data_IF_832677231833
#
_entry.id   IF_832677231833
#
_cell.length_a   1.000
_cell.length_b   1.000
_cell.length_c   1.000
_cell.angle_alpha   90.00
_cell.angle_beta   90.00
_cell.angle_gamma   90.00
#
_symmetry.space_group_name_H-M   'P 1'
#
loop_
_entity.id
_entity.type
_entity.pdbx_description
1 polymer ?
#
# COMPACT_ATOMS: atom_id res chain seq x y z
N UNK A 1 -4.17 -60.45 1.46
CA UNK A 1 -5.10 -59.91 0.08
C UNK A 1 -5.50 -58.58 0.26
N UNK A 2 -6.35 -57.76 -0.56
CA UNK A 2 -6.17 -57.63 -2.07
C UNK A 2 -5.44 -56.77 -2.90
N UNK A 3 -5.72 -56.57 -3.96
CA UNK A 3 -4.51 -55.38 -4.70
C UNK A 3 -5.54 -55.59 -6.35
N UNK A 4 -5.51 -54.19 -6.63
CA UNK A 4 -5.45 -53.58 -8.14
C UNK A 4 -6.77 -52.77 -7.55
N UNK A 5 -7.24 -51.65 -8.32
CA UNK A 5 -7.08 -51.32 -9.54
C UNK A 5 -6.46 -49.86 -10.17
N UNK A 6 -5.89 -49.27 -11.20
CA UNK A 6 -5.85 -48.22 -11.70
C UNK A 6 -7.12 -47.92 -12.47
N UNK A 7 -7.28 -46.98 -12.80
CA UNK A 7 -7.83 -46.14 -14.02
C UNK A 7 -7.28 -44.68 -14.78
N UNK A 8 -7.10 -45.07 -15.85
CA UNK A 8 -7.01 -43.35 -16.26
C UNK A 8 -7.76 -42.98 -17.69
N UNK A 9 -8.02 -41.85 -17.97
CA UNK A 9 -8.34 -41.37 -18.91
C UNK A 9 -7.93 -40.07 -19.37
N UNK A 10 -7.75 -40.09 -20.72
CA UNK A 10 -7.04 -38.68 -21.14
C UNK A 10 -6.91 -38.90 -22.88
N UNK A 11 -8.20 -37.78 -23.33
CA UNK A 11 -8.51 -37.33 -24.40
C UNK A 11 -9.55 -36.01 -24.33
N UNK A 12 -9.72 -35.35 -25.12
CA UNK A 12 -8.29 -34.61 -26.30
C UNK A 12 -8.66 -33.40 -26.82
N UNK A 13 -8.70 -33.10 -27.96
CA UNK A 13 -8.30 -31.46 -28.02
C UNK A 13 -10.23 -31.71 -28.91
N UNK A 14 -10.65 -30.59 -29.13
CA UNK A 14 -11.03 -30.62 -30.90
C UNK A 14 -11.99 -28.89 -31.01
N UNK A 15 -11.45 -28.65 -31.86
CA UNK A 15 -11.77 -26.68 -32.08
C UNK A 15 -12.30 -27.00 -33.41
N UNK A 16 -12.88 -25.93 -33.75
CA UNK A 16 -13.51 -25.29 -34.65
C UNK A 16 -13.54 -23.40 -35.33
N UNK A 17 -13.08 -23.30 -36.20
CA UNK A 17 -13.08 -22.11 -36.59
C UNK A 17 -13.82 -21.50 -37.51
N UNK A 18 -14.12 -20.06 -38.21
CA UNK A 18 -14.82 -19.71 -39.31
C UNK A 18 -16.55 -19.70 -38.79
N UNK A 19 -17.05 -18.64 -39.22
CA UNK A 19 -16.86 -17.54 -40.06
C UNK A 19 -17.20 -16.27 -40.21
N UNK A 20 -16.74 -15.12 -40.51
CA UNK A 20 -17.08 -13.95 -40.54
C UNK A 20 -18.42 -13.92 -41.68
N UNK A 21 -19.45 -12.76 -40.74
CA UNK A 21 -20.57 -12.33 -42.07
C UNK A 21 -20.58 -10.61 -42.22
N UNK A 22 -20.17 -9.95 -42.90
CA UNK A 22 -20.38 -8.40 -42.91
C UNK A 22 -21.98 -8.67 -43.53
N UNK A 23 -22.14 -7.38 -43.48
CA UNK A 23 -23.36 -6.60 -44.19
C UNK A 23 -22.56 -4.98 -43.84
N UNK A 24 -23.36 -4.46 -44.83
CA UNK A 24 -23.60 -3.02 -45.22
C UNK A 24 -24.24 -2.05 -46.00
N UNK A 25 -25.08 -1.07 -45.61
CA UNK A 25 -25.56 -0.23 -45.85
C UNK A 25 -26.65 0.95 -45.36
N UNK A 26 -26.67 1.72 -45.26
CA UNK A 26 -26.65 3.36 -46.23
C UNK A 26 -28.30 3.58 -46.44
N UNK A 27 -28.63 5.35 -46.78
CA UNK A 27 -27.90 6.39 -46.85
C UNK A 27 -28.55 7.15 -46.06
N UNK A 28 -28.06 8.35 -45.81
CA UNK A 28 -28.83 9.82 -45.52
C UNK A 28 -29.23 10.11 -43.93
N UNK A 29 -29.13 11.16 -43.22
CA UNK A 29 -29.12 12.82 -44.05
C UNK A 29 -30.39 13.59 -44.41
N UNK A 30 -29.80 14.87 -43.35
CA UNK A 30 -30.55 16.16 -43.88
C UNK A 30 -30.02 17.12 -43.03
N UNK A 31 -29.76 18.37 -43.53
CA UNK A 31 -28.88 19.07 -43.28
C UNK A 31 -29.69 20.07 -42.75
N UNK A 32 -29.52 21.57 -42.77
CA UNK A 32 -29.91 23.17 -42.04
C UNK A 32 -30.22 23.59 -41.01
N UNK A 33 -29.33 24.47 -40.39
CA UNK A 33 -28.26 25.35 -40.93
C UNK A 33 -28.96 26.92 -40.40
N UNK A 34 -28.62 27.73 -39.66
CA UNK A 34 -28.94 29.53 -39.89
C UNK A 34 -28.67 29.48 -38.50
N UNK A 35 -28.18 30.79 -38.46
CA UNK A 35 -27.47 31.47 -37.39
C UNK A 35 -27.77 32.93 -37.08
N UNK A 36 -27.70 33.60 -35.91
CA UNK A 36 -28.11 35.14 -35.33
C UNK A 36 -29.30 35.67 -35.42
N UNK A 37 -29.62 36.56 -35.76
CA UNK A 37 -28.41 37.64 -34.59
C UNK A 37 -29.89 38.95 -33.63
N UNK A 38 -29.13 39.34 -32.84
CA UNK A 38 -29.52 40.30 -31.44
C UNK A 38 -30.85 41.06 -32.30
N UNK A 39 -31.95 41.57 -31.24
CA UNK A 39 -32.09 42.80 -30.06
C UNK A 39 -32.53 42.52 -29.10
N UNK A 40 -32.57 44.00 -28.59
CA UNK A 40 -32.54 44.51 -26.68
C UNK A 40 -34.21 44.99 -27.00
N UNK A 41 -35.08 45.05 -25.72
CA UNK A 41 -35.20 45.95 -25.23
C UNK A 41 -35.29 46.16 -23.53
N UNK A 42 -34.98 47.24 -23.06
CA UNK A 42 -34.84 47.99 -21.86
C UNK A 42 -36.20 48.63 -20.63
N UNK A 43 -36.38 48.08 -19.80
CA UNK A 43 -37.26 49.44 -18.90
C UNK A 43 -36.68 49.26 -17.35
N UNK A 44 -36.22 50.92 -17.24
CA UNK A 44 -36.15 51.45 -16.11
C UNK A 44 -36.86 51.40 -15.02
N UNK A 45 -36.79 52.00 -13.52
CA UNK A 45 -35.71 52.87 -12.86
C UNK A 45 -35.65 52.14 -11.57
N UNK A 46 -34.48 53.00 -10.99
CA UNK A 46 -33.47 53.65 -10.73
C UNK A 46 -33.32 53.65 -9.06
N UNK A 47 -32.49 54.20 -8.11
CA UNK A 47 -31.34 55.51 -8.55
C UNK A 47 -30.95 55.94 -6.82
N UNK A 48 -29.48 56.03 -6.47
CA UNK A 48 -28.73 57.38 -7.24
C UNK A 48 -27.24 56.99 -6.86
N UNK A 49 -26.15 57.97 -7.39
CA UNK A 49 -24.89 57.47 -6.78
C UNK A 49 -24.27 58.80 -7.00
N UNK A 50 -23.74 59.88 -6.12
CA UNK A 50 -21.63 59.72 -6.46
C UNK A 50 -21.26 59.79 -4.78
N UNK A 51 -19.49 59.77 -5.06
CA UNK A 51 -18.51 60.77 -5.76
C UNK A 51 -17.18 59.50 -6.16
N UNK A 52 -16.89 59.60 -7.21
CA UNK A 52 -15.64 59.21 -7.36
C UNK A 52 -14.07 59.24 -6.30
N UNK A 53 -13.51 58.43 -6.10
CA UNK A 53 -11.79 58.88 -6.48
C UNK A 53 -11.15 57.22 -6.64
N UNK A 54 -10.45 57.32 -7.63
CA UNK A 54 -9.32 55.82 -8.07
C UNK A 54 -8.52 55.64 -7.33
N UNK A 55 -7.96 54.31 -6.65
CA UNK A 55 -6.72 53.55 -6.19
C UNK A 55 -6.90 52.56 -6.66
N UNK A 56 -5.68 52.50 -7.54
CA UNK A 56 -5.47 50.71 -7.74
C UNK A 56 -4.72 50.33 -6.59
N UNK A 57 -5.38 48.91 -6.10
CA UNK A 57 -4.58 48.02 -5.56
C UNK A 57 -5.50 46.32 -5.59
N UNK A 58 -5.29 45.83 -5.79
CA UNK A 58 -5.69 44.01 -5.90
C UNK A 58 -5.78 44.11 -4.49
N UNK A 59 -6.83 43.65 -3.86
CA UNK A 59 -7.10 42.85 -3.09
C UNK A 59 -6.82 41.07 -3.04
N UNK A 60 -5.62 40.96 -3.28
CA UNK A 60 -5.00 39.36 -3.13
C UNK A 60 -5.32 39.00 -1.63
N UNK A 61 -6.49 38.20 -1.74
CA UNK A 61 -6.60 37.31 -0.73
C UNK A 61 -5.77 36.18 -0.72
N UNK A 62 -4.84 36.62 0.88
CA UNK A 62 -3.87 35.55 0.81
C UNK A 62 -4.42 34.39 1.71
N UNK A 63 -4.00 33.21 1.57
CA UNK A 63 -4.82 31.89 2.05
C UNK A 63 -3.44 30.59 1.38
N UNK A 64 -2.49 30.78 2.16
CA UNK A 64 -1.53 29.96 2.39
C UNK A 64 -1.23 28.94 1.58
N UNK A 65 0.44 29.20 1.29
CA UNK A 65 1.07 28.09 0.21
C UNK A 65 1.19 26.30 0.67
N UNK A 66 0.69 25.73 0.01
CA UNK A 66 1.48 24.14 0.58
C UNK A 66 2.86 24.29 0.44
N UNK A 67 3.33 23.84 1.58
CA UNK A 67 4.74 23.51 2.02
C UNK A 67 5.31 23.09 0.42
N UNK A 68 6.52 23.46 0.04
CA UNK A 68 7.28 23.01 -1.13
C UNK A 68 8.49 21.40 -1.08
N UNK A 69 7.86 20.68 -1.17
CA UNK A 69 8.43 19.36 -1.28
C UNK A 69 9.48 19.20 -2.80
N UNK A 70 9.01 19.69 -3.70
CA UNK A 70 9.81 20.05 -4.68
C UNK A 70 11.53 20.88 -3.99
N UNK A 71 12.49 19.90 -4.48
CA UNK A 71 13.72 20.00 -4.05
C UNK A 71 14.75 20.55 -5.38
N UNK A 72 15.64 21.42 -5.97
CA UNK A 72 16.35 21.24 -7.47
C UNK A 72 17.47 20.08 -7.09
N UNK A 73 17.50 19.03 -8.31
CA UNK A 73 18.01 18.06 -8.40
C UNK A 73 18.81 17.54 -9.88
N UNK A 74 20.03 17.87 -9.66
CA UNK A 74 20.49 17.70 -11.29
C UNK A 74 21.76 16.86 -10.77
N UNK A 75 21.55 14.85 -11.85
CA UNK A 75 22.33 14.22 -11.57
C UNK A 75 21.57 13.31 -12.78
N UNK A 76 22.41 11.99 -13.27
CA UNK A 76 22.05 11.29 -14.39
C UNK A 76 21.38 10.19 -13.83
N UNK A 77 19.98 9.67 -14.05
CA UNK A 77 19.22 8.29 -13.64
C UNK A 77 20.09 7.51 -14.72
N UNK A 78 19.75 6.00 -13.89
CA UNK A 78 20.07 4.78 -15.29
C UNK A 78 18.37 4.07 -14.61
N UNK A 79 17.91 4.24 -15.73
CA UNK A 79 16.65 3.29 -15.25
C UNK A 79 16.71 1.58 -14.61
N UNK A 80 16.59 0.77 -14.27
CA UNK A 80 16.57 -0.05 -13.87
C UNK A 80 15.30 -1.28 -13.10
N UNK A 81 14.94 -1.50 -14.38
CA UNK A 81 13.62 -2.40 -14.11
C UNK A 81 13.73 -3.85 -14.47
N UNK A 82 13.81 -4.64 -13.77
CA UNK A 82 13.86 -6.39 -14.19
C UNK A 82 12.77 -7.28 -14.70
N UNK A 83 11.62 -6.38 -14.75
CA UNK A 83 9.98 -7.03 -15.35
C UNK A 83 9.90 -6.89 -16.96
N UNK A 84 9.44 -7.54 -17.32
CA UNK A 84 9.14 -6.96 -18.58
C UNK A 84 7.90 -5.72 -18.84
N UNK A 85 8.74 -5.04 -19.72
CA UNK A 85 8.08 -3.84 -19.98
C UNK A 85 9.29 -2.64 -20.03
N UNK A 86 8.73 -1.53 -19.67
CA UNK A 86 9.34 -0.31 -19.62
C UNK A 86 8.57 0.60 -18.72
N UNK A 87 9.02 1.82 -17.73
CA UNK A 87 8.80 2.12 -16.25
C UNK A 87 7.71 3.67 -16.96
N UNK A 88 6.67 3.59 -16.33
CA UNK A 88 5.49 4.50 -16.51
C UNK A 88 6.01 6.09 -16.08
N UNK A 89 5.96 7.17 -16.91
CA UNK A 89 6.31 8.82 -16.47
C UNK A 89 5.13 9.08 -16.26
N UNK A 90 5.21 9.53 -15.06
CA UNK A 90 3.73 10.82 -14.73
C UNK A 90 3.56 12.04 -14.72
N UNK A 91 2.43 12.61 -14.70
CA UNK A 91 2.80 14.39 -14.75
C UNK A 91 3.37 14.85 -13.58
N UNK A 92 2.91 14.77 -12.58
CA UNK A 92 3.93 15.16 -11.13
C UNK A 92 4.03 13.57 -10.31
N UNK A 93 4.20 13.99 -9.29
CA UNK A 93 4.73 13.09 -7.70
C UNK A 93 3.41 12.91 -6.90
N UNK A 94 2.79 13.76 -6.88
CA UNK A 94 1.24 13.51 -6.02
C UNK A 94 0.36 13.25 -6.81
N UNK A 95 -0.40 13.14 -5.36
CA UNK A 95 -2.00 11.84 -5.60
C UNK A 95 -2.84 12.53 -6.41
N UNK A 96 -2.83 13.61 -7.39
CA UNK A 96 -3.22 13.88 -8.88
C UNK A 96 -2.84 13.48 -10.39
N UNK A 97 -1.59 13.00 -9.98
CA UNK A 97 -0.41 12.47 -11.08
C UNK A 97 -1.33 11.43 -11.78
N UNK A 98 -1.04 11.84 -13.13
CA UNK A 98 -1.43 11.20 -14.89
C UNK A 98 -0.65 10.33 -14.97
N UNK A 99 -0.70 9.04 -15.74
CA UNK A 99 0.14 8.73 -16.83
C UNK A 99 0.39 9.80 -17.89
N UNK A 100 1.64 9.74 -18.35
CA UNK A 100 1.43 10.45 -19.64
C UNK A 100 1.77 10.39 -20.85
N UNK A 101 1.44 8.88 -20.76
CA UNK A 101 1.93 8.09 -22.40
C UNK A 101 3.13 7.88 -22.66
N UNK A 102 4.17 8.40 -21.73
CA UNK A 102 5.51 8.37 -22.20
C UNK A 102 6.04 7.28 -21.19
N UNK A 103 7.06 6.09 -21.56
CA UNK A 103 7.44 4.75 -20.82
C UNK A 103 9.13 4.89 -21.32
N UNK A 104 9.88 4.37 -20.29
CA UNK A 104 11.32 4.40 -20.28
C UNK A 104 11.52 3.15 -20.04
N UNK A 105 12.87 3.00 -21.22
CA UNK A 105 13.11 1.36 -21.41
C UNK A 105 14.46 1.20 -19.95
N UNK A 106 14.83 -0.05 -19.99
CA UNK A 106 15.59 -0.69 -18.65
C UNK A 106 17.08 0.18 -19.14
N UNK A 107 18.04 0.52 -18.58
CA UNK A 107 19.45 0.83 -19.16
C UNK A 107 19.43 2.30 -19.65
N UNK A 108 18.28 2.72 -20.23
CA UNK A 108 18.15 4.07 -20.45
C UNK A 108 18.78 5.14 -19.31
N UNK A 109 19.12 6.53 -19.53
CA UNK A 109 20.11 7.27 -18.92
C UNK A 109 19.12 8.90 -19.38
N UNK A 110 18.99 9.41 -17.95
CA UNK A 110 18.18 10.43 -18.07
C UNK A 110 18.89 11.60 -17.22
N UNK A 111 18.48 12.89 -17.41
CA UNK A 111 18.87 13.71 -16.66
C UNK A 111 17.44 14.24 -15.63
N UNK A 112 18.35 14.39 -14.44
CA UNK A 112 16.98 14.65 -13.59
C UNK A 112 17.54 16.44 -13.18
N UNK A 113 16.15 17.13 -13.06
CA UNK A 113 16.28 18.42 -12.69
C UNK A 113 15.42 18.80 -11.73
N UNK A 114 14.48 18.30 -10.48
CA UNK A 114 14.36 18.25 -9.59
C UNK A 114 13.65 16.86 -8.64
N UNK A 115 13.95 16.91 -7.64
CA UNK A 115 13.02 15.69 -6.69
C UNK A 115 11.88 16.06 -5.74
N UNK A 116 10.95 15.19 -5.26
CA UNK A 116 9.63 15.66 -4.58
C UNK A 116 9.76 14.00 -3.32
N UNK A 117 8.83 14.04 -2.48
CA UNK A 117 8.30 13.28 -1.80
C UNK A 117 6.61 13.62 -1.88
N UNK A 118 5.80 12.08 -2.41
CA UNK A 118 4.45 12.62 -2.26
C UNK A 118 3.96 12.06 -0.97
N UNK A 119 2.58 12.26 -0.53
CA UNK A 119 2.41 12.22 0.75
C UNK A 119 2.33 10.80 0.92
N UNK A 120 2.70 9.57 0.97
CA UNK A 120 3.20 8.58 0.85
C UNK A 120 4.52 8.48 1.27
N UNK A 121 5.01 9.50 1.00
CA UNK A 121 6.66 9.95 1.01
C UNK A 121 7.91 8.78 0.78
N UNK A 122 7.08 8.53 -0.52
CA UNK A 122 7.72 7.46 -1.84
C UNK A 122 8.67 8.85 -2.57
N UNK A 123 9.87 8.81 -2.55
CA UNK A 123 10.49 9.56 -3.70
C UNK A 123 10.50 9.63 -5.00
N UNK A 124 10.52 10.79 -5.43
CA UNK A 124 10.69 10.77 -7.09
C UNK A 124 11.08 11.99 -7.20
N UNK A 125 11.49 12.03 -8.66
CA UNK A 125 12.35 12.82 -9.59
C UNK A 125 11.77 13.21 -10.70
N UNK A 126 12.42 14.83 -10.90
CA UNK A 126 11.71 15.22 -12.56
C UNK A 126 12.75 14.82 -13.55
N UNK A 127 11.87 14.39 -14.99
CA UNK A 127 12.80 14.72 -16.02
C UNK A 127 13.00 15.39 -17.12
N UNK A 128 12.12 16.97 -16.39
CA UNK A 128 11.99 18.14 -17.78
C UNK A 128 10.47 18.34 -17.54
N UNK A 129 9.75 19.30 -17.32
CA UNK A 129 8.43 19.97 -17.67
C UNK A 129 7.51 18.42 -16.49
N UNK A 130 6.33 18.61 -17.03
CA UNK A 130 5.37 17.46 -16.45
C UNK A 130 5.47 16.27 -16.65
N UNK A 131 6.81 15.49 -15.75
CA UNK A 131 7.42 14.17 -16.46
C UNK A 131 8.35 14.12 -15.12
N UNK A 132 7.68 12.80 -14.02
CA UNK A 132 8.42 12.46 -13.18
C UNK A 132 8.26 10.94 -13.06
N UNK A 133 9.51 10.07 -12.36
CA UNK A 133 9.95 9.13 -12.01
C UNK A 133 9.63 8.46 -10.74
N UNK A 134 9.24 7.53 -10.36
CA UNK A 134 9.88 7.13 -8.70
C UNK A 134 11.25 6.33 -8.59
N UNK A 135 11.65 7.22 -7.57
CA UNK A 135 13.03 5.94 -7.25
C UNK A 135 13.11 4.52 -7.17
N UNK A 136 12.33 4.07 -7.01
CA UNK A 136 12.30 2.24 -7.24
C UNK A 136 12.62 1.86 -8.25
N UNK A 137 12.56 2.79 -9.37
CA UNK A 137 12.97 1.64 -10.67
C UNK A 137 14.44 2.33 -11.36
N UNK A 138 15.14 3.50 -10.43
CA UNK A 138 16.06 4.07 -10.86
C UNK A 138 17.28 4.11 -10.10
N UNK A 139 18.35 4.29 -10.48
CA UNK A 139 19.82 4.56 -9.86
C UNK A 139 20.60 5.44 -10.57
N UNK A 140 21.36 6.08 -9.75
CA UNK A 140 22.34 6.98 -10.08
C UNK A 140 23.51 7.19 -10.03
N UNK A 141 24.57 7.17 -11.11
CA UNK A 141 25.67 6.79 -11.63
C UNK A 141 27.22 7.78 -11.41
N UNK A 142 26.72 8.88 -10.91
CA UNK A 142 27.48 10.04 -10.21
C UNK A 142 26.72 11.14 -9.78
N UNK A 143 26.20 10.69 -8.43
CA UNK A 143 25.51 12.07 -7.73
C UNK A 143 26.21 12.98 -7.64
N UNK A 144 26.70 14.58 -8.19
CA UNK A 144 27.09 15.53 -7.86
C UNK A 144 27.71 15.92 -6.07
N UNK A 145 28.87 15.73 -5.58
CA UNK A 145 29.08 16.12 -4.33
C UNK A 145 29.03 17.43 -4.15
N UNK A 146 28.16 18.17 -4.28
CA UNK A 146 28.23 19.50 -4.06
C UNK A 146 28.44 19.90 -2.82
N UNK A 147 29.94 20.65 -3.23
CA UNK A 147 30.46 21.56 -1.69
C UNK A 147 29.04 22.82 -1.84
N UNK A 148 28.15 22.64 -1.10
CA UNK A 148 27.23 23.80 -0.46
C UNK A 148 27.71 24.53 0.35
N UNK A 149 27.76 26.21 0.24
CA UNK A 149 27.85 26.58 1.03
C UNK A 149 27.20 26.67 2.45
N UNK A 150 28.02 26.94 3.65
CA UNK A 150 27.43 26.12 4.95
C UNK A 150 26.46 26.84 5.83
N UNK A 151 25.57 27.33 5.04
CA UNK A 151 24.34 27.04 6.53
C UNK A 151 24.08 25.48 7.04
N UNK A 152 23.88 25.63 8.02
CA UNK A 152 24.18 23.83 8.65
C UNK A 152 22.70 23.67 9.11
N UNK A 153 22.09 23.19 7.88
CA UNK A 153 20.64 21.96 7.79
C UNK A 153 21.00 20.75 8.50
N UNK A 154 21.01 20.43 9.64
CA UNK A 154 21.46 19.21 10.58
C UNK A 154 20.05 18.49 9.78
N UNK A 155 20.17 17.62 9.14
CA UNK A 155 19.35 16.25 8.58
C UNK A 155 19.29 15.67 9.82
N UNK A 156 18.88 15.94 11.05
CA UNK A 156 18.61 14.91 12.34
C UNK A 156 17.97 13.62 12.26
N UNK A 157 18.97 12.80 12.89
CA UNK A 157 17.81 11.44 12.63
C UNK A 157 17.14 11.17 13.39
N UNK A 158 15.84 11.05 13.46
CA UNK A 158 14.67 10.49 14.32
C UNK A 158 14.17 9.51 13.87
N UNK A 159 13.93 8.42 14.51
CA UNK A 159 13.46 7.34 13.91
C UNK A 159 13.79 6.32 13.96
N UNK A 160 13.63 5.06 13.29
CA UNK A 160 14.59 3.68 13.32
C UNK A 160 15.72 3.95 12.44
N UNK A 161 16.67 2.93 12.17
CA UNK A 161 17.63 3.25 11.74
C UNK A 161 18.56 1.71 11.64
N UNK A 162 19.12 1.19 10.75
CA UNK A 162 19.39 -0.27 11.06
C UNK A 162 21.07 0.25 11.04
N UNK A 163 21.96 -0.10 11.65
CA UNK A 163 23.38 0.02 11.96
C UNK A 163 23.68 -1.20 11.83
N UNK A 164 24.30 -1.11 10.06
CA UNK A 164 24.98 -2.51 9.60
C UNK A 164 26.20 -2.99 9.83
N UNK A 165 27.25 -1.96 10.96
CA UNK A 165 28.00 -2.39 11.52
C UNK A 165 28.08 -3.40 12.73
N UNK A 166 26.73 -3.07 13.30
CA UNK A 166 26.32 -4.01 14.55
C UNK A 166 25.41 -4.99 14.14
N UNK A 167 24.37 -4.99 12.66
CA UNK A 167 23.74 -5.76 12.07
C UNK A 167 22.67 -5.68 12.75
N UNK A 168 22.01 -4.48 13.65
CA UNK A 168 20.93 -4.11 14.46
C UNK A 168 19.96 -3.54 14.12
N UNK A 169 19.04 -2.73 14.67
CA UNK A 169 18.04 -1.94 14.61
C UNK A 169 18.13 -0.82 15.75
N UNK A 170 18.26 0.30 15.61
CA UNK A 170 18.56 1.59 17.03
C UNK A 170 17.25 2.39 16.58
N UNK A 171 16.94 3.32 17.70
CA UNK A 171 16.13 4.26 17.36
C UNK A 171 16.73 5.53 17.55
N UNK A 172 16.90 6.45 16.80
CA UNK A 172 17.30 7.99 16.77
C UNK A 172 16.08 8.90 17.72
N UNK A 173 16.81 10.14 18.29
CA UNK A 173 16.00 11.05 18.52
C UNK A 173 17.07 12.24 18.52
N UNK A 174 16.85 13.40 17.81
CA UNK A 174 17.73 14.63 17.39
C UNK A 174 19.65 13.73 17.28
N UNK A 175 19.67 12.78 16.47
CA UNK A 175 20.36 11.85 16.23
C UNK A 175 21.17 11.46 17.32
N UNK A 176 20.57 11.09 18.81
CA UNK A 176 20.89 10.64 19.64
C UNK A 176 20.55 9.13 20.05
N UNK A 177 21.16 8.31 20.09
CA UNK A 177 20.76 6.51 20.27
C UNK A 177 19.64 6.79 21.37
N UNK A 178 18.67 6.23 21.67
CA UNK A 178 17.49 5.94 22.25
C UNK A 178 17.71 4.88 23.15
N UNK A 179 17.97 4.81 24.57
CA UNK A 179 17.93 3.56 25.37
C UNK A 179 16.50 2.93 26.11
N UNK A 180 16.17 1.74 26.27
CA UNK A 180 15.18 1.46 27.63
C UNK A 180 13.92 1.53 26.67
N UNK A 181 12.81 1.44 27.21
CA UNK A 181 11.64 1.58 26.37
C UNK A 181 11.11 3.08 26.11
N UNK A 182 10.98 2.38 24.40
CA UNK A 182 10.50 3.87 23.55
C UNK A 182 9.23 3.44 23.56
N UNK A 183 8.18 4.68 23.14
CA UNK A 183 7.01 4.36 22.30
C UNK A 183 6.77 5.54 21.67
N UNK A 184 6.52 5.66 20.07
CA UNK A 184 6.64 6.05 18.81
C UNK A 184 5.41 6.14 18.27
N UNK A 185 4.27 6.74 18.43
CA UNK A 185 3.29 6.49 18.23
C UNK A 185 2.31 5.42 18.47
N UNK A 186 1.61 4.08 17.12
CA UNK A 186 1.57 3.40 17.98
C UNK A 186 2.17 2.28 18.45
N UNK A 187 3.76 2.23 18.13
CA UNK A 187 5.08 1.01 18.47
C UNK A 187 5.48 1.57 20.16
N UNK A 188 5.74 0.25 20.72
CA UNK A 188 6.72 0.79 21.75
C UNK A 188 8.05 -0.49 21.14
N UNK A 189 9.47 0.22 21.51
CA UNK A 189 10.19 -0.69 21.29
C UNK A 189 11.00 -0.83 22.83
N UNK A 190 11.63 -1.85 22.89
CA UNK A 190 12.91 -1.76 24.18
C UNK A 190 14.20 -1.92 23.45
N UNK A 191 14.95 -1.70 24.05
CA UNK A 191 16.55 -1.71 23.46
C UNK A 191 17.65 -2.19 24.61
N UNK A 192 18.50 -2.78 24.30
CA UNK A 192 19.82 -2.93 25.01
C UNK A 192 20.19 -1.84 25.80
N UNK A 193 21.45 -1.90 26.58
CA UNK A 193 22.12 -0.68 26.74
C UNK A 193 22.74 0.53 25.64
N UNK A 194 23.00 -0.41 24.80
CA UNK A 194 23.80 0.25 23.49
C UNK A 194 23.10 0.73 22.65
N UNK A 195 21.64 0.57 23.20
CA UNK A 195 20.56 1.12 21.71
C UNK A 195 20.20 0.15 20.79
N UNK A 196 20.41 -1.30 20.94
CA UNK A 196 20.05 -1.82 20.12
C UNK A 196 18.37 -2.87 20.25
N UNK A 197 17.30 -2.61 19.37
CA UNK A 197 16.65 -2.73 19.06
C UNK A 197 16.18 -4.36 19.25
N UNK A 198 15.87 -5.42 21.07
CA UNK A 198 15.44 -6.32 21.04
C UNK A 198 14.15 -6.65 20.93
N UNK A 199 13.20 -5.62 20.87
CA UNK A 199 11.70 -6.12 21.13
C UNK A 199 10.73 -5.24 20.14
N UNK A 200 10.05 -5.09 19.75
CA UNK A 200 9.21 -4.19 19.61
C UNK A 200 7.92 -4.88 18.94
N UNK A 201 6.60 -3.92 19.39
CA UNK A 201 5.13 -4.23 19.31
C UNK A 201 4.51 -3.08 19.08
N UNK A 202 2.98 -3.23 18.67
CA UNK A 202 2.03 -2.74 17.78
C UNK A 202 1.06 -2.60 18.91
N UNK A 203 0.57 -1.42 19.26
CA UNK A 203 -0.41 -1.68 20.14
C UNK A 203 -2.01 -1.85 18.82
N UNK A 204 -2.50 -2.58 18.54
CA UNK A 204 -3.20 -2.94 17.61
C UNK A 204 -4.68 -3.25 18.30
N UNK A 205 -5.40 -2.99 18.36
CA UNK A 205 -6.85 -3.59 18.97
C UNK A 205 -7.21 -4.87 19.00
N UNK A 206 -8.16 -5.61 19.72
CA UNK A 206 -8.39 -6.64 19.56
C UNK A 206 -9.36 -7.35 19.52
N UNK A 207 -10.03 -7.86 17.94
CA UNK A 207 -11.45 -7.86 17.92
C UNK A 207 -11.57 -9.70 17.66
N UNK A 208 -12.65 -10.18 18.48
CA UNK A 208 -13.31 -11.43 18.65
C UNK A 208 -14.08 -11.30 17.16
N UNK A 209 -13.61 -12.55 16.53
CA UNK A 209 -14.73 -13.44 15.21
C UNK A 209 -16.07 -13.14 15.53
N UNK A 210 -16.47 -13.92 16.49
CA UNK A 210 -17.37 -14.63 17.06
C UNK A 210 -18.36 -13.18 18.08
N UNK A 211 -19.91 -14.07 18.09
CA UNK A 211 -20.27 -14.71 17.50
C UNK A 211 -20.64 -14.27 16.55
N UNK A 212 -20.69 -12.83 15.75
CA UNK A 212 -21.09 -12.58 14.54
C UNK A 212 -20.52 -13.00 12.75
N UNK A 213 -19.72 -13.74 13.24
CA UNK A 213 -18.63 -13.97 12.14
C UNK A 213 -17.85 -15.38 12.37
N UNK A 214 -19.13 -16.30 12.35
CA UNK A 214 -18.03 -17.41 13.05
C UNK A 214 -16.73 -18.43 12.21
N UNK A 215 -17.23 -18.52 10.87
CA UNK A 215 -16.13 -18.64 10.16
C UNK A 215 -15.03 -17.02 9.68
N UNK A 216 -15.24 -16.08 9.86
CA UNK A 216 -14.31 -14.89 9.70
C UNK A 216 -13.40 -14.59 10.00
N UNK A 217 -12.26 -15.30 10.49
CA UNK A 217 -10.98 -15.19 11.23
C UNK A 217 -10.33 -14.31 10.06
N UNK A 218 -10.20 -14.63 8.69
CA UNK A 218 -9.30 -13.62 8.11
C UNK A 218 -9.94 -11.81 7.99
N UNK A 219 -11.04 -12.11 7.65
CA UNK A 219 -11.22 -10.81 7.79
C UNK A 219 -11.53 -10.00 8.95
N UNK A 220 -11.91 -10.11 10.28
CA UNK A 220 -11.37 -10.02 11.64
C UNK A 220 -9.68 -9.76 11.63
N UNK A 221 -9.15 -10.73 11.35
CA UNK A 221 -7.33 -10.53 11.35
C UNK A 221 -7.05 -8.79 10.74
N UNK A 222 -7.90 -8.79 9.07
CA UNK A 222 -7.69 -7.72 8.11
C UNK A 222 -8.25 -6.86 8.76
N UNK A 223 -9.23 -6.68 9.36
CA UNK A 223 -9.87 -5.77 10.55
C UNK A 223 -8.84 -4.78 11.15
N UNK A 224 -8.39 -6.23 12.36
CA UNK A 224 -6.98 -5.70 12.98
C UNK A 224 -6.31 -5.15 12.34
N UNK A 225 -5.20 -5.61 11.45
CA UNK A 225 -4.54 -5.23 10.88
C UNK A 225 -4.73 -3.84 10.17
N UNK A 226 -6.05 -3.28 9.14
CA UNK A 226 -6.52 -1.84 8.95
C UNK A 226 -6.81 -0.95 10.34
N UNK A 227 -6.75 -1.55 11.18
CA UNK A 227 -7.36 -0.24 12.48
C UNK A 227 -5.75 -0.27 12.80
N UNK A 228 -4.92 -1.09 13.05
CA UNK A 228 -3.35 -0.64 13.58
C UNK A 228 -2.88 0.02 12.58
N UNK A 229 -3.45 0.29 11.05
CA UNK A 229 -2.90 1.36 10.33
C UNK A 229 -3.33 2.55 10.80
N UNK A 230 -4.18 2.75 11.05
CA UNK A 230 -5.22 3.90 11.45
C UNK A 230 -6.49 3.86 11.17
N UNK A 231 -7.12 2.87 10.10
CA UNK A 231 -8.08 2.83 9.59
C UNK A 231 -9.40 2.78 10.32
N UNK A 232 -10.28 3.38 10.11
CA UNK A 232 -11.56 3.45 10.49
C UNK A 232 -12.52 2.37 9.77
N UNK A 233 -12.46 1.35 10.12
CA UNK A 233 -13.12 0.36 9.97
C UNK A 233 -13.49 -0.89 10.65
N UNK A 234 -14.44 -1.53 10.63
CA UNK A 234 -15.02 -2.89 11.34
C UNK A 234 -15.17 -4.19 10.54
N UNK A 235 -15.37 -5.39 10.89
CA UNK A 235 -14.98 -6.16 10.53
C UNK A 235 -16.29 -7.00 9.48
N UNK A 236 -17.51 -6.34 9.89
CA UNK A 236 -18.60 -6.35 8.88
C UNK A 236 -18.25 -5.68 7.86
N UNK A 237 -17.85 -4.69 7.42
CA UNK A 237 -17.54 -3.92 6.47
C UNK A 237 -16.38 -4.62 5.24
N UNK A 238 -15.23 -4.98 6.33
CA UNK A 238 -14.17 -6.18 5.91
C UNK A 238 -15.14 -7.21 4.95
N UNK A 239 -16.25 -7.65 5.96
CA UNK A 239 -16.47 -9.05 5.51
C UNK A 239 -17.52 -9.00 4.12
N UNK A 240 -18.52 -7.52 4.04
CA UNK A 240 -19.28 -7.15 2.64
C UNK A 240 -17.62 -6.91 1.97
N UNK A 241 -16.84 -6.13 1.90
CA UNK A 241 -15.63 -5.93 1.07
C UNK A 241 -14.95 -7.09 0.52
N UNK A 242 -14.78 -8.24 1.24
CA UNK A 242 -13.88 -9.32 0.86
C UNK A 242 -14.94 -10.01 -0.18
N UNK A 243 -14.32 -10.34 -2.07
CA UNK A 243 -14.53 -11.04 -2.50
C UNK A 243 -15.71 -12.03 -2.29
N UNK A 244 -16.48 -12.88 -2.97
CA UNK A 244 -17.36 -14.14 -2.95
C UNK A 244 -16.57 -14.94 -4.12
N UNK A 245 -16.14 -16.02 -3.93
CA UNK A 245 -15.97 -17.31 -4.69
C UNK A 245 -16.03 -18.53 -4.38
N UNK A 246 -15.93 -19.64 -5.21
CA UNK A 246 -15.29 -20.99 -5.28
C UNK A 246 -14.24 -21.52 -4.72
N UNK A 247 -13.35 -20.35 -4.77
CA UNK A 247 -11.85 -20.78 -4.98
C UNK A 247 -10.96 -19.21 -3.91
N UNK A 248 -10.88 -19.65 -3.62
CA UNK A 248 -9.93 -19.12 -1.79
C UNK A 248 -8.93 -17.84 -2.18
N UNK A 249 -8.25 -18.04 -3.62
CA UNK A 249 -7.28 -17.16 -4.21
C UNK A 249 -8.08 -15.96 -4.56
N UNK A 250 -9.19 -15.77 -5.15
CA UNK A 250 -10.02 -14.87 -5.55
C UNK A 250 -11.06 -14.44 -5.21
N UNK A 251 -11.56 -15.38 -3.69
CA UNK A 251 -12.40 -14.89 -2.76
C UNK A 251 -12.76 -15.69 -1.78
N UNK A 252 -13.59 -15.42 -0.76
CA UNK A 252 -13.91 -16.21 0.15
C UNK A 252 -15.15 -17.01 -0.14
N UNK A 253 -14.37 -18.78 0.44
CA UNK A 253 -15.77 -19.25 0.15
C UNK A 253 -16.89 -19.66 1.10
N UNK A 254 -17.75 -20.45 0.52
CA UNK A 254 -18.89 -20.13 2.05
C UNK A 254 -19.63 -19.20 2.24
N UNK A 255 -19.83 -19.19 3.24
CA UNK A 255 -20.32 -17.72 4.04
C UNK A 255 -19.89 -17.23 5.34
N UNK A 256 -19.09 -16.43 5.65
CA UNK A 256 -18.32 -15.85 6.88
C UNK A 256 -19.48 -15.60 7.62
N UNK A 257 -21.09 -15.57 8.05
CA UNK A 257 -21.33 -15.09 8.98
C UNK A 257 -22.03 -16.93 9.44
N UNK A 258 -21.80 -18.10 8.46
CA UNK A 258 -22.35 -19.15 8.58
C UNK A 258 -21.11 -19.93 9.57
N UNK A 259 -21.91 -20.92 10.23
CA UNK A 259 -20.83 -22.05 10.61
C UNK A 259 -20.01 -22.81 9.80
N UNK A 260 -20.77 -22.71 8.68
CA UNK A 260 -20.23 -23.16 7.50
C UNK A 260 -19.51 -22.34 6.44
N UNK A 261 -18.51 -21.88 6.55
CA UNK A 261 -17.66 -21.23 6.01
C UNK A 261 -16.03 -22.03 5.91
N UNK A 262 -15.38 -21.47 4.88
CA UNK A 262 -13.95 -22.61 4.49
C UNK A 262 -12.82 -21.66 5.00
N UNK A 263 -12.56 -20.89 4.06
CA UNK A 263 -11.78 -19.82 3.56
C UNK A 263 -11.60 -18.75 2.53
N UNK A 264 -10.42 -17.82 2.70
CA UNK A 264 -9.74 -16.39 1.91
C UNK A 264 -8.31 -17.18 1.81
N UNK A 265 -8.15 -16.64 0.85
CA UNK A 265 -6.23 -16.47 1.12
C UNK A 265 -5.52 -15.35 0.78
N UNK A 266 -4.67 -14.86 1.15
CA UNK A 266 -4.09 -13.48 1.01
C UNK A 266 -4.45 -13.13 -0.64
N UNK A 267 -4.53 -13.83 -1.80
CA UNK A 267 -4.82 -12.85 -2.95
C UNK A 267 -6.07 -12.65 -2.84
N UNK A 268 -7.27 -12.97 -2.24
CA UNK A 268 -8.56 -13.28 -2.57
C UNK A 268 -8.81 -12.27 -1.61
N UNK A 269 -8.14 -11.37 -0.44
CA UNK A 269 -8.72 -10.77 0.75
C UNK A 269 -7.48 -9.02 0.45
N UNK A 270 -6.35 -9.47 -0.79
CA UNK A 270 -6.24 -8.40 -0.57
C UNK A 270 -6.29 -6.90 -0.85
N UNK A 271 -7.54 -7.11 -2.47
CA UNK A 271 -8.35 -5.55 -3.14
C UNK A 271 -8.88 -5.10 -1.72
N UNK A 272 -9.20 -5.90 -0.66
CA UNK A 272 -9.89 -4.90 0.63
C UNK A 272 -9.03 -4.42 1.49
N UNK A 273 -7.48 -4.99 1.60
CA UNK A 273 -6.04 -4.03 2.36
C UNK A 273 -6.02 -2.82 1.02
N UNK A 274 -5.86 -2.86 -0.42
CA UNK A 274 -5.76 -2.34 -1.32
C UNK A 274 -6.80 -0.55 -1.20
N UNK A 275 -8.18 -1.22 -1.33
CA UNK A 275 -8.87 -0.32 -1.31
C UNK A 275 -8.83 0.86 0.06
N UNK A 276 -8.69 -0.11 1.13
CA UNK A 276 -8.45 0.71 2.85
C UNK A 276 -6.94 2.08 2.82
N UNK A 277 -5.70 1.14 2.14
CA UNK A 277 -4.71 1.82 2.18
C UNK A 277 -3.98 1.92 1.04
N UNK A 278 -4.53 1.87 -0.18
CA UNK A 278 -4.04 2.33 -1.79
C UNK A 278 -3.35 1.22 -1.93
N UNK A 279 -2.60 0.49 -0.91
CA UNK A 279 -1.58 -0.80 -1.70
C UNK A 279 -2.04 -2.04 -0.41
N UNK A 280 -1.22 -3.20 -0.76
CA UNK A 280 -1.31 -4.26 -0.02
C UNK A 280 -0.02 -5.20 -0.46
N UNK A 281 0.92 -5.77 0.15
CA UNK A 281 2.09 -7.05 0.04
C UNK A 281 1.35 -7.68 0.31
N UNK A 282 1.33 -9.19 -0.51
CA UNK A 282 0.81 -10.40 -0.23
C UNK A 282 2.76 -10.99 0.16
N UNK A 283 2.75 -11.23 1.36
CA UNK A 283 3.96 -11.86 1.81
C UNK A 283 4.07 -13.48 1.79
N UNK A 284 3.13 -14.03 1.18
CA UNK A 284 3.25 -15.49 1.21
C UNK A 284 4.89 -16.31 0.38
N UNK A 285 5.00 -16.98 1.25
CA UNK A 285 6.63 -17.59 1.19
C UNK A 285 7.24 -16.77 1.15
N UNK A 286 7.52 -15.46 2.02
CA UNK A 286 8.61 -14.47 2.25
C UNK A 286 9.10 -15.47 3.45
N UNK A 287 10.56 -14.51 3.76
CA UNK A 287 11.69 -14.70 4.84
C UNK A 287 11.04 -14.22 6.05
N UNK A 288 11.34 -14.86 7.18
CA UNK A 288 10.96 -14.56 8.62
C UNK A 288 11.27 -12.89 8.62
N UNK A 289 12.82 -12.68 8.44
CA UNK A 289 13.19 -11.27 8.48
C UNK A 289 12.39 -10.21 7.67
N UNK A 290 11.50 -10.57 6.88
CA UNK A 290 10.77 -9.67 5.77
C UNK A 290 9.54 -9.56 6.67
N UNK A 291 8.88 -10.32 7.55
CA UNK A 291 8.12 -10.55 8.38
C UNK A 291 8.36 -9.55 9.51
N UNK A 292 9.15 -9.45 9.76
CA UNK A 292 9.93 -8.86 11.39
C UNK A 292 10.62 -7.85 10.72
N UNK A 293 11.14 -7.28 9.53
CA UNK A 293 11.27 -5.91 8.55
C UNK A 293 9.68 -5.04 8.64
N UNK A 294 8.92 -5.55 8.21
CA UNK A 294 7.50 -5.09 8.50
C UNK A 294 6.86 -5.15 10.15
N UNK A 295 7.06 -5.38 10.60
CA UNK A 295 6.66 -5.40 12.29
C UNK A 295 7.40 -4.22 12.85
N UNK A 296 9.13 -4.10 12.57
CA UNK A 296 9.93 -3.28 12.94
C UNK A 296 9.02 -1.96 12.85
N UNK A 297 8.92 -1.84 11.11
CA UNK A 297 8.42 -0.46 10.44
C UNK A 297 6.95 -0.25 10.98
N UNK A 298 6.43 -1.02 11.98
CA UNK A 298 5.03 -0.56 12.05
C UNK A 298 4.32 -1.28 11.37
N UNK A 299 4.06 -1.88 10.25
CA UNK A 299 3.09 -2.78 10.09
C UNK A 299 3.14 -4.06 10.40
N UNK A 300 1.57 -3.94 10.85
CA UNK A 300 0.92 -5.22 11.20
C UNK A 300 1.08 -6.60 10.09
N UNK A 301 0.71 -7.47 9.86
CA UNK A 301 1.20 -8.33 9.32
C UNK A 301 0.05 -9.51 9.36
N UNK A 302 -0.92 -9.86 8.78
CA UNK A 302 -2.14 -11.32 8.90
C UNK A 302 -1.33 -12.76 8.38
N UNK A 303 -1.16 -13.58 8.99
CA UNK A 303 -0.66 -14.93 9.09
C UNK A 303 -1.85 -15.64 8.75
N UNK A 304 -1.58 -16.80 8.46
CA UNK A 304 -2.67 -17.97 7.92
C UNK A 304 -1.96 -19.19 8.76
N UNK A 305 -2.53 -20.00 9.76
CA UNK A 305 -2.13 -21.11 10.62
C UNK A 305 -2.46 -22.31 10.57
N UNK A 306 -1.28 -22.87 10.04
CA UNK A 306 -2.46 -24.42 10.13
C UNK A 306 -2.44 -25.49 11.41
N UNK A 307 -3.68 -26.02 11.78
CA UNK A 307 -3.99 -26.70 12.94
C UNK A 307 -3.55 -26.23 13.90
N UNK A 308 -4.55 -25.04 14.61
CA UNK A 308 -4.74 -23.95 15.83
C UNK A 308 -5.58 -23.33 15.98
N UNK A 309 -5.67 -23.52 17.27
CA UNK A 309 -6.94 -23.30 18.13
C UNK A 309 -8.34 -24.11 17.73
N UNK A 310 -8.06 -25.58 16.86
CA UNK A 310 -8.46 -26.50 16.53
C UNK A 310 -9.13 -26.37 15.11
N UNK A 311 -8.75 -25.62 14.44
CA UNK A 311 -9.03 -25.50 12.72
C UNK A 311 -7.84 -26.17 11.91
N UNK A 312 -8.31 -25.91 10.95
CA UNK A 312 -7.18 -27.05 9.72
C UNK A 312 -6.46 -25.75 9.60
N UNK A 313 -7.33 -24.41 9.63
CA UNK A 313 -7.04 -23.08 8.73
C UNK A 313 -7.28 -22.03 10.05
N UNK A 314 -6.35 -21.06 10.21
CA UNK A 314 -6.85 -20.09 11.01
C UNK A 314 -6.10 -18.59 10.72
N UNK A 315 -6.50 -16.86 10.91
CA UNK A 315 -5.85 -16.24 10.55
C UNK A 315 -5.97 -15.76 11.69
N UNK A 316 -4.52 -15.16 12.00
CA UNK A 316 -3.77 -14.33 13.17
C UNK A 316 -3.85 -12.98 12.75
N UNK A 317 -3.25 -11.89 13.37
CA UNK A 317 -2.50 -10.44 13.64
C UNK A 317 -1.40 -10.64 14.09
N UNK A 318 -0.12 -10.66 13.56
CA UNK A 318 1.24 -10.49 14.54
C UNK A 318 1.03 -8.77 14.53
N UNK A 319 1.76 -8.72 15.78
CA UNK A 319 1.79 -6.72 16.36
C UNK A 319 3.17 -7.23 16.95
N UNK A 320 3.63 -7.88 16.87
CA UNK A 320 5.44 -7.55 17.06
C UNK A 320 6.23 -8.98 17.62
N UNK A 321 7.46 -8.42 18.00
CA UNK A 321 8.45 -9.73 17.87
C UNK A 321 9.11 -9.66 18.65
N UNK A 322 10.51 -10.42 19.51
CA UNK A 322 11.34 -10.27 20.12
C UNK A 322 12.40 -10.94 19.59
N UNK A 323 14.09 -10.70 19.99
CA UNK A 323 15.09 -11.06 19.36
C UNK A 323 15.44 -12.65 20.29
N UNK A 324 14.80 -12.89 21.26
CA UNK A 324 14.20 -13.95 22.07
C UNK A 324 13.63 -14.88 21.01
N UNK A 325 13.22 -14.51 20.25
CA UNK A 325 12.04 -15.68 19.64
C UNK A 325 10.52 -15.40 20.01
N UNK A 326 10.51 -14.95 20.68
CA UNK A 326 8.72 -15.02 21.45
C UNK A 326 8.20 -14.02 19.81
N UNK A 327 7.03 -13.94 20.05
CA UNK A 327 5.90 -13.40 18.38
C UNK A 327 4.81 -13.13 19.53
N UNK A 328 4.45 -11.92 18.99
CA UNK A 328 3.23 -10.96 19.81
C UNK A 328 1.93 -10.66 18.18
N UNK A 329 0.68 -11.61 18.87
CA UNK A 329 -0.44 -11.57 18.18
C UNK A 329 -1.49 -11.36 18.55
N UNK A 330 -2.47 -11.34 17.63
CA UNK A 330 -3.85 -10.63 18.15
C UNK A 330 -4.86 -12.04 17.97
N UNK A 331 -5.50 -13.01 18.36
CA UNK A 331 -6.02 -13.98 18.19
C UNK A 331 -7.63 -13.61 17.92
N UNK A 332 -8.12 -13.49 16.73
CA UNK A 332 -9.70 -13.39 16.65
C UNK A 332 -10.38 -14.39 16.74
N UNK A 333 -9.97 -15.77 17.44
CA UNK A 333 -10.68 -17.16 17.92
C UNK A 333 -11.08 -16.69 19.60
N UNK A 334 -10.09 -16.33 20.24
CA UNK A 334 -10.21 -16.41 21.60
C UNK A 334 -10.30 -14.71 21.84
N UNK A 335 -10.25 -13.52 20.69
CA UNK A 335 -10.53 -12.58 21.50
C UNK A 335 -9.65 -11.72 22.19
N UNK A 336 -8.01 -12.27 21.89
CA UNK A 336 -7.43 -11.68 23.08
C UNK A 336 -5.30 -11.40 22.40
N UNK A 337 -5.13 -10.63 23.08
CA UNK A 337 -3.47 -10.69 22.54
C UNK A 337 -2.39 -11.89 23.59
N UNK A 338 -1.98 -12.64 22.45
CA UNK A 338 -1.22 -14.00 22.72
C UNK A 338 -0.11 -13.63 22.28
N UNK A 339 0.82 -14.90 22.62
CA UNK A 339 2.30 -15.00 22.22
C UNK A 339 2.32 -16.16 22.14
N UNK A 340 3.57 -16.98 21.13
CA UNK A 340 3.94 -18.05 20.40
C UNK A 340 5.29 -18.12 20.15
N UNK A 341 6.07 -18.98 20.37
CA UNK A 341 7.26 -19.23 20.29
C UNK A 341 7.65 -18.96 18.90
N UNK A 342 9.28 -18.76 18.37
CA UNK A 342 9.48 -18.92 16.66
C UNK A 342 9.53 -20.31 16.45
N UNK A 343 9.36 -21.72 16.85
CA UNK A 343 9.65 -22.72 16.22
C UNK A 343 7.79 -23.26 16.41
N UNK A 344 6.51 -23.02 17.13
CA UNK A 344 5.77 -22.93 16.62
C UNK A 344 5.04 -22.14 16.12
N UNK A 345 5.29 -21.00 15.76
CA UNK A 345 5.17 -20.28 15.01
C UNK A 345 5.59 -20.79 13.18
N UNK A 346 6.88 -20.55 13.10
CA UNK A 346 7.31 -21.88 12.23
C UNK A 346 6.48 -22.75 11.57
N UNK A 347 6.39 -23.63 12.45
CA UNK A 347 5.31 -24.81 12.01
C UNK A 347 4.18 -24.97 11.63
N UNK A 348 3.18 -23.98 12.59
CA UNK A 348 1.85 -23.74 11.67
C UNK A 348 1.79 -22.78 10.53
N UNK A 349 2.98 -22.04 10.22
CA UNK A 349 2.88 -21.31 9.27
C UNK A 349 3.48 -21.91 7.73
N UNK A 350 4.43 -22.75 8.33
CA UNK A 350 4.96 -23.85 7.03
C UNK A 350 3.83 -24.51 6.86
N UNK A 351 3.45 -25.47 7.32
CA UNK A 351 1.99 -26.30 7.40
C UNK A 351 1.14 -25.54 6.08
N UNK A 352 0.44 -24.07 6.57
CA UNK A 352 -0.11 -23.68 5.73
C UNK A 352 0.55 -22.56 4.75
N UNK A 353 1.57 -23.47 4.04
CA UNK A 353 2.19 -22.79 2.84
C UNK A 353 2.67 -21.40 2.87
N UNK A 354 3.04 -20.98 4.06
CA UNK A 354 3.60 -19.99 4.62
C UNK A 354 3.33 -18.38 3.90
N UNK A 355 2.12 -18.52 3.61
CA UNK A 355 0.69 -17.65 3.69
C UNK A 355 0.59 -16.68 4.56
N UNK A 356 1.00 -15.03 4.16
CA UNK A 356 1.08 -13.63 5.11
C UNK A 356 0.69 -12.53 3.88
N UNK A 357 -0.07 -11.79 4.67
CA UNK A 357 -0.51 -10.27 4.17
C UNK A 357 -0.38 -9.15 4.75
N UNK A 358 0.29 -7.99 4.21
CA UNK A 358 0.43 -6.34 5.31
C UNK A 358 -0.12 -6.01 4.16
N UNK A 359 0.53 -4.50 4.29
CA UNK A 359 0.31 -3.20 3.23
C UNK A 359 2.26 -3.06 3.03
#
# INVERSE_FOLDING_TARGET
>A
MKKKNLLSFCFASLGLVSLCLINHNQVKAAEADGQADVQTQNTSLDSQNPVINENKNNTTQQVTNPTNNERPYNAVATIKYQGPGKVAVWSNYNETKKLTGNYLANGTRWKTFKQAKDTNGSQWYNLGGNQWVIDKYITFSNAPTKKAAVTAQTNTRNGIAYEGQHKRYVFYRNDKIQTGKIVSGSQTFYTDKFGGIYSVQKNVPVISQRPELPTGCEMTAVTMMLQGAGVKVNKFQVARDTPRSSNGDYGFVGNPYSVTGWWVFPNGIAPVVRKYLGHSENLTGASLDRINDKLMHGHAVVMWMANMNGFVNHAITLTGYNTRGVYYYNNPWTGRKESISRASLLSHWARDKKRALSY
#
